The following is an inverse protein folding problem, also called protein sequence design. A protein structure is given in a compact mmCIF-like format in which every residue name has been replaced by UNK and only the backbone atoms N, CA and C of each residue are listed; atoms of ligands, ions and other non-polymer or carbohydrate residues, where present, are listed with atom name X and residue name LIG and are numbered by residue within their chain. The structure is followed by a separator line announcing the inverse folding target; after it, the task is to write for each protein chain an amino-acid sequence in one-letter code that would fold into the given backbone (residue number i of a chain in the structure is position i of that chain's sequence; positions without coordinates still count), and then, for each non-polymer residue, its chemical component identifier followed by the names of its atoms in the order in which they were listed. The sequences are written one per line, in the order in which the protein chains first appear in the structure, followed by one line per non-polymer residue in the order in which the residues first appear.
data_IF_719079679517
#
_entry.id   IF_719079679517
#
_cell.length_a   1.000
_cell.length_b   1.000
_cell.length_c   1.000
_cell.angle_alpha   90.00
_cell.angle_beta   90.00
_cell.angle_gamma   90.00
#
_symmetry.space_group_name_H-M   'P 1'
#
loop_
_entity.id
_entity.type
_entity.pdbx_description
1 polymer ?
#
# COMPACT_ATOMS: atom_id res chain seq x y z
N UNK A 1 -13.08 -10.51 16.31
CA UNK A 1 -12.93 -8.55 17.01
C UNK A 1 -11.15 -8.50 16.53
N UNK A 2 -10.64 -9.36 16.02
CA UNK A 2 -9.30 -8.74 15.34
C UNK A 2 -9.18 -8.08 14.41
N UNK A 3 -9.85 -8.77 13.37
CA UNK A 3 -10.48 -7.59 12.06
C UNK A 3 -10.92 -6.22 12.27
N UNK A 4 -11.39 -5.67 13.39
CA UNK A 4 -12.05 -4.13 13.37
C UNK A 4 -10.53 -3.49 13.63
N UNK A 5 -9.91 -3.59 14.75
CA UNK A 5 -8.99 -3.05 14.66
C UNK A 5 -7.82 -2.45 13.16
N UNK A 6 -7.93 -3.30 12.59
CA UNK A 6 -7.29 -3.81 10.85
C UNK A 6 -8.39 -2.95 10.12
N UNK A 7 -9.27 -2.86 10.00
CA UNK A 7 -10.45 -1.97 9.34
C UNK A 7 -10.50 -0.53 9.42
N UNK A 8 -10.88 -0.20 11.11
CA UNK A 8 -10.28 0.96 11.59
C UNK A 8 -9.27 1.73 10.88
N UNK A 9 -8.37 1.39 11.28
CA UNK A 9 -6.83 1.56 10.43
C UNK A 9 -7.16 2.24 9.36
N UNK A 10 -7.06 1.02 8.55
CA UNK A 10 -7.46 1.14 6.82
C UNK A 10 -8.40 1.93 6.42
N UNK A 11 -9.16 2.37 6.78
CA UNK A 11 -10.66 2.77 6.72
C UNK A 11 -9.87 4.64 6.98
N UNK A 12 -9.26 4.97 8.23
CA UNK A 12 -8.60 6.45 8.26
C UNK A 12 -7.52 6.61 7.56
N UNK A 13 -6.73 5.61 6.73
CA UNK A 13 -5.51 5.93 6.24
C UNK A 13 -5.83 6.32 4.82
N UNK A 14 -7.13 4.97 4.52
CA UNK A 14 -7.65 5.64 2.96
C UNK A 14 -8.36 7.27 3.29
N UNK A 15 -8.87 7.68 3.92
CA UNK A 15 -9.64 8.90 4.58
C UNK A 15 -8.55 9.47 4.01
N UNK A 16 -7.26 9.88 5.21
CA UNK A 16 -6.38 10.57 4.91
C UNK A 16 -5.30 11.24 3.82
N UNK A 17 -5.26 9.86 2.93
CA UNK A 17 -4.74 9.69 1.77
C UNK A 17 -5.41 10.75 0.73
N UNK A 18 -7.07 10.38 0.63
CA UNK A 18 -8.04 11.22 -0.14
C UNK A 18 -7.89 12.50 0.05
N UNK A 19 -7.80 12.89 1.29
CA UNK A 19 -7.36 14.36 1.46
C UNK A 19 -6.61 14.50 1.16
N UNK A 20 -4.89 14.42 1.49
CA UNK A 20 -4.15 14.71 1.15
C UNK A 20 -4.27 14.94 -0.46
N UNK A 21 -4.13 13.63 -1.46
CA UNK A 21 -4.39 14.05 -2.55
C UNK A 21 -5.34 15.28 -3.37
N UNK A 22 -6.31 15.62 -2.64
CA UNK A 22 -7.26 16.72 -2.98
C UNK A 22 -6.37 17.76 -3.19
N UNK A 23 -5.55 18.04 -1.69
CA UNK A 23 -4.79 19.30 -0.84
C UNK A 23 -3.49 19.27 -2.12
N UNK A 24 -2.76 18.25 -2.00
CA UNK A 24 -1.76 18.12 -3.04
C UNK A 24 -1.90 18.46 -4.77
N UNK A 25 -2.56 17.43 -5.19
CA UNK A 25 -3.44 17.89 -6.72
C UNK A 25 -4.92 18.71 -6.97
N UNK A 26 -4.95 19.49 -6.69
CA UNK A 26 -6.26 20.00 -6.80
C UNK A 26 -6.82 20.20 -8.28
N UNK A 27 -6.18 20.11 -8.84
CA UNK A 27 -6.46 20.25 -10.56
C UNK A 27 -6.73 18.91 -11.19
N UNK A 28 -5.66 17.96 -10.83
CA UNK A 28 -5.47 16.62 -11.47
C UNK A 28 -6.22 15.46 -10.23
N UNK A 29 -6.90 15.84 -8.94
CA UNK A 29 -7.15 14.66 -7.70
C UNK A 29 -7.91 13.49 -7.98
N UNK A 30 -8.87 13.91 -9.31
CA UNK A 30 -9.74 12.71 -9.81
C UNK A 30 -8.89 11.68 -10.65
N UNK A 31 -7.32 11.86 -11.08
CA UNK A 31 -6.85 11.33 -12.08
C UNK A 31 -5.71 10.68 -10.79
N UNK A 32 -5.30 11.44 -10.07
CA UNK A 32 -4.26 10.65 -8.64
C UNK A 32 -5.29 9.45 -7.66
N UNK A 33 -6.48 9.77 -7.70
CA UNK A 33 -7.70 8.85 -6.94
C UNK A 33 -7.33 7.78 -7.83
N UNK A 34 -7.60 8.11 -9.08
CA UNK A 34 -7.96 6.59 -9.64
C UNK A 34 -6.38 5.90 -9.83
N UNK A 35 -5.45 6.86 -10.54
CA UNK A 35 -4.03 5.92 -10.12
C UNK A 35 -3.72 5.37 -9.00
N UNK A 36 -4.13 5.54 -8.38
CA UNK A 36 -4.06 5.11 -6.37
C UNK A 36 -4.36 3.66 -6.55
N UNK A 37 -5.92 3.45 -7.14
CA UNK A 37 -6.89 2.66 -6.88
C UNK A 37 -6.67 1.76 -7.92
N UNK A 38 -5.91 2.10 -9.46
CA UNK A 38 -5.16 1.47 -10.22
C UNK A 38 -4.42 0.19 -10.03
N UNK A 39 -3.26 1.28 -9.43
CA UNK A 39 -1.77 0.58 -8.41
C UNK A 39 -1.93 -0.63 -7.49
N UNK A 40 -3.20 -0.45 -6.66
CA UNK A 40 -3.71 -1.51 -5.58
C UNK A 40 -4.07 -2.40 -6.12
N UNK A 41 -5.34 -2.20 -7.54
CA UNK A 41 -5.46 -3.30 -8.37
C UNK A 41 -4.49 -3.97 -8.42
N UNK A 42 -3.80 -3.52 -9.85
CA UNK A 42 -2.19 -4.13 -9.88
C UNK A 42 -1.50 -4.90 -8.90
N UNK A 43 -1.32 -4.55 -7.42
CA UNK A 43 -0.57 -5.08 -6.74
C UNK A 43 -1.36 -6.40 -5.82
N UNK A 44 -2.58 -6.02 -6.07
CA UNK A 44 -3.39 -7.33 -5.91
C UNK A 44 -3.37 -8.61 -6.85
N UNK A 45 -3.29 -8.17 -8.02
CA UNK A 45 -2.83 -9.35 -9.17
C UNK A 45 -1.48 -10.01 -9.45
N UNK A 46 -0.51 -8.82 -9.27
CA UNK A 46 0.73 -8.92 -8.95
C UNK A 46 1.34 -10.19 -7.95
N UNK A 47 0.89 -9.63 -6.64
CA UNK A 47 1.25 -10.45 -5.25
C UNK A 47 0.78 -12.11 -5.75
N UNK A 48 -0.05 -12.92 -6.41
CA UNK A 48 -0.26 -13.90 -6.87
C UNK A 48 0.43 -14.54 -7.77
N UNK A 49 0.52 -13.47 -8.61
CA UNK A 49 1.44 -14.19 -10.03
C UNK A 49 2.70 -14.44 -9.42
N UNK A 50 3.41 -13.17 -8.88
CA UNK A 50 4.41 -13.18 -7.80
C UNK A 50 4.78 -14.56 -7.22
N UNK A 51 3.74 -15.08 -6.46
CA UNK A 51 3.86 -16.06 -5.26
C UNK A 51 4.32 -17.06 -6.18
N UNK A 52 4.01 -17.52 -7.19
CA UNK A 52 4.31 -19.15 -7.27
C UNK A 52 6.46 -19.19 -7.76
N UNK A 53 6.44 -18.53 -8.17
CA UNK A 53 8.15 -18.74 -8.43
C UNK A 53 9.27 -18.45 -7.23
N UNK A 54 8.54 -17.38 -6.33
CA UNK A 54 9.06 -16.92 -5.18
C UNK A 54 8.87 -18.38 -3.78
N UNK A 55 7.77 -19.21 -4.25
CA UNK A 55 7.60 -20.11 -3.36
C UNK A 55 8.39 -21.16 -3.61
N UNK A 56 8.79 -21.46 -4.52
CA UNK A 56 9.31 -22.16 -4.98
C UNK A 56 10.96 -22.73 -5.29
N UNK A 57 11.18 -21.06 -4.78
CA UNK A 57 12.67 -20.62 -5.01
C UNK A 57 12.98 -20.48 -3.25
N UNK A 58 12.03 -20.11 -2.22
CA UNK A 58 12.88 -19.53 -1.12
C UNK A 58 11.98 -20.43 0.00
N UNK A 59 11.25 -21.26 -0.60
CA UNK A 59 10.07 -21.98 0.66
C UNK A 59 9.25 -20.75 1.62
N UNK A 60 8.22 -20.91 2.24
CA UNK A 60 7.21 -20.79 3.23
C UNK A 60 7.21 -19.15 3.40
N UNK A 61 8.51 -20.06 4.46
CA UNK A 61 8.75 -18.84 5.57
C UNK A 61 9.79 -17.43 4.91
N UNK A 62 10.46 -17.74 4.19
CA UNK A 62 11.07 -16.50 3.63
C UNK A 62 10.70 -15.73 2.72
N UNK A 63 9.33 -16.28 1.92
CA UNK A 63 8.52 -15.57 1.39
C UNK A 63 8.03 -14.63 2.24
N UNK A 64 7.13 -15.09 2.94
CA UNK A 64 6.10 -14.53 3.89
C UNK A 64 7.04 -13.04 4.78
N UNK A 65 8.62 -13.35 4.95
CA UNK A 65 9.11 -12.25 5.47
C UNK A 65 9.83 -11.56 4.70
N UNK A 66 10.15 -11.48 3.39
CA UNK A 66 10.14 -10.68 2.44
C UNK A 66 8.67 -9.65 2.27
N UNK A 67 7.89 -10.02 2.00
CA UNK A 67 6.37 -9.92 1.74
C UNK A 67 6.02 -8.76 2.85
N UNK A 68 6.91 -9.34 4.17
CA UNK A 68 6.22 -8.48 5.20
C UNK A 68 6.89 -7.25 5.28
N UNK A 69 8.24 -7.22 5.21
CA UNK A 69 9.72 -6.43 4.41
C UNK A 69 9.52 -5.28 3.72
N UNK A 70 8.72 -5.68 2.52
CA UNK A 70 8.51 -5.14 1.75
C UNK A 70 7.20 -3.82 1.88
N UNK A 71 6.22 -4.67 3.13
CA UNK A 71 5.01 -4.23 3.40
C UNK A 71 5.24 -2.81 4.44
N UNK A 72 6.54 -3.07 5.59
CA UNK A 72 6.94 -2.42 5.94
C UNK A 72 7.26 -0.81 5.48
N UNK A 73 8.80 -1.42 4.00
CA UNK A 73 9.49 -0.07 3.67
C UNK A 73 8.62 0.69 2.90
N UNK A 74 7.03 -0.17 2.25
CA UNK A 74 5.82 0.69 1.67
C UNK A 74 4.93 1.61 3.07
N UNK A 75 5.12 0.68 4.22
CA UNK A 75 4.15 1.50 5.34
C UNK A 75 5.51 2.58 5.75
N UNK A 76 6.67 2.83 5.59
CA UNK A 76 7.65 4.06 5.86
C UNK A 76 7.88 5.17 4.85
N UNK A 77 6.54 4.62 3.44
CA UNK A 77 6.89 6.06 2.68
C UNK A 77 6.15 7.10 3.39
N UNK A 78 4.74 7.25 3.55
CA UNK A 78 4.19 7.86 4.27
C UNK A 78 4.52 8.96 4.93
N UNK A 79 5.77 8.20 6.15
CA UNK A 79 6.25 9.12 6.88
C UNK A 79 7.61 10.03 6.81
N UNK A 80 8.26 9.36 5.62
CA UNK A 80 9.65 9.90 4.99
C UNK A 80 8.78 11.19 4.19
N UNK A 81 7.60 10.89 3.55
CA UNK A 81 6.69 12.38 2.79
C UNK A 81 6.74 13.18 3.56
N UNK A 82 5.78 12.95 4.95
CA UNK A 82 5.25 14.00 6.03
C UNK A 82 6.82 14.27 6.50
N UNK A 83 7.74 14.18 6.66
CA UNK A 83 9.41 14.45 6.92
C UNK A 83 10.41 15.50 6.25
N UNK A 84 10.19 14.83 4.91
CA UNK A 84 10.87 15.54 3.93
C UNK A 84 9.67 16.66 2.83
N UNK A 85 8.51 16.58 3.38
CA UNK A 85 7.26 17.86 2.57
C UNK A 85 7.80 19.24 3.31
N UNK A 86 8.67 20.06 2.97
CA UNK A 86 8.21 21.45 2.80
C UNK A 86 6.87 21.19 1.72
#
# INVERSE_FOLDING_TARGET
MSGFLFGAGYLLIFMAMLNYLTDAYRQFSASAHTAASTTRSVCAVCLPLATRPMYARLGIAWACSLLGLVALAMAVIPFVFIRCGR
#
